data_IF_657321193384
#
_entry.id   IF_657321193384
#
_cell.length_a   1.000
_cell.length_b   1.000
_cell.length_c   1.000
_cell.angle_alpha   90.00
_cell.angle_beta   90.00
_cell.angle_gamma   90.00
#
_symmetry.space_group_name_H-M   'P 1'
#
loop_
_entity.id
_entity.type
_entity.pdbx_description
1 polymer ?
#
# COMPACT_ATOMS: atom_id res chain seq x y z
N UNK A 1 -2.91 6.42 -6.19
CA UNK A 1 -1.84 5.71 -6.58
C UNK A 1 -1.65 5.71 -7.94
N UNK A 2 -2.59 6.54 -8.49
CA UNK A 2 -2.37 5.80 -10.42
C UNK A 2 -1.96 7.08 -11.00
N UNK A 3 -1.59 7.85 -10.48
CA UNK A 3 -0.20 9.27 -11.36
C UNK A 3 0.70 8.48 -10.92
N UNK A 4 1.34 7.99 -9.49
CA UNK A 4 2.75 7.80 -9.42
C UNK A 4 3.27 6.56 -10.36
N UNK A 5 2.28 5.43 -10.51
CA UNK A 5 2.15 4.22 -10.97
C UNK A 5 2.05 4.79 -12.87
N UNK A 6 1.54 5.84 -12.79
CA UNK A 6 1.55 6.21 -14.85
C UNK A 6 2.94 6.51 -14.89
N UNK A 7 4.00 7.67 -14.00
CA UNK A 7 5.01 7.91 -13.88
C UNK A 7 5.73 6.92 -13.67
N UNK A 8 6.06 6.00 -13.22
CA UNK A 8 6.96 4.28 -12.98
C UNK A 8 6.71 4.17 -14.31
N UNK A 9 5.25 3.82 -15.26
CA UNK A 9 5.41 3.16 -16.59
C UNK A 9 6.08 3.97 -17.53
N UNK A 10 6.38 5.37 -17.83
CA UNK A 10 6.99 6.01 -18.96
C UNK A 10 8.64 5.92 -18.68
N UNK A 11 8.84 5.26 -17.84
CA UNK A 11 10.24 5.40 -17.23
C UNK A 11 10.87 3.52 -17.94
N UNK A 12 11.83 3.69 -18.66
CA UNK A 12 12.25 2.45 -19.36
C UNK A 12 12.49 1.40 -18.47
N UNK A 13 13.25 2.18 -16.95
CA UNK A 13 13.05 0.39 -15.94
C UNK A 13 11.53 0.20 -15.37
N UNK A 14 10.39 1.23 -15.85
CA UNK A 14 9.40 1.32 -15.19
C UNK A 14 9.45 1.02 -13.41
N UNK A 15 10.02 2.23 -13.06
CA UNK A 15 9.63 2.67 -11.72
C UNK A 15 10.46 3.93 -11.28
N UNK A 16 10.30 4.15 -10.30
CA UNK A 16 9.97 5.80 -10.16
C UNK A 16 11.48 6.00 -10.10
N UNK A 17 12.15 7.09 -10.40
CA UNK A 17 13.34 7.33 -10.33
C UNK A 17 14.36 7.58 -8.76
N UNK A 18 13.28 7.78 -7.99
CA UNK A 18 13.34 8.29 -6.31
C UNK A 18 11.95 7.44 -5.95
N UNK A 19 12.71 6.64 -5.06
CA UNK A 19 11.67 6.11 -4.07
C UNK A 19 10.65 6.66 -3.09
N UNK A 20 9.24 6.02 -3.57
CA UNK A 20 8.38 6.75 -2.76
C UNK A 20 8.01 6.08 -1.46
N UNK A 21 7.95 6.72 -0.15
CA UNK A 21 7.46 6.30 0.91
C UNK A 21 6.06 7.03 1.26
N UNK A 22 4.69 5.85 1.12
CA UNK A 22 3.71 6.61 1.71
C UNK A 22 3.46 5.92 2.86
N UNK A 23 3.58 6.93 3.78
CA UNK A 23 3.23 6.57 5.80
C UNK A 23 1.83 7.08 5.75
N UNK A 24 0.99 6.21 6.02
CA UNK A 24 -0.40 6.51 6.54
C UNK A 24 -0.33 6.42 7.78
N UNK A 25 -0.38 7.53 8.94
CA UNK A 25 -1.23 7.24 10.23
C UNK A 25 -2.60 6.84 10.72
N UNK A 26 -2.76 5.82 11.54
CA UNK A 26 -3.97 5.79 11.69
C UNK A 26 -5.08 5.33 10.65
N UNK A 27 -4.52 4.49 9.58
CA UNK A 27 -5.02 3.97 8.58
C UNK A 27 -6.57 3.22 8.99
N UNK A 28 -6.40 2.69 10.15
CA UNK A 28 -7.97 2.28 10.80
C UNK A 28 -9.48 3.04 10.29
N UNK A 29 -9.21 4.55 10.51
CA UNK A 29 -10.09 5.43 10.37
C UNK A 29 -10.83 5.70 8.95
N UNK A 30 -10.07 5.18 8.21
CA UNK A 30 -9.98 5.59 6.47
C UNK A 30 -11.02 4.52 6.22
N UNK A 31 -10.97 3.43 6.76
CA UNK A 31 -11.71 2.06 6.65
C UNK A 31 -10.53 1.34 5.75
N UNK A 32 -12.03 0.27 5.24
CA UNK A 32 -11.10 -0.72 4.43
C UNK A 32 -10.50 -0.55 3.18
N UNK A 33 -9.28 -0.53 2.22
CA UNK A 33 -8.61 -0.41 1.12
C UNK A 33 -9.46 -1.32 0.16
N UNK A 34 -10.08 -1.25 -0.90
CA UNK A 34 -10.18 -2.50 -1.95
C UNK A 34 -9.03 -3.08 -2.36
N UNK A 35 -9.14 -4.85 -2.65
CA UNK A 35 -7.72 -5.54 -3.21
C UNK A 35 -6.67 -4.72 -2.71
N UNK A 36 -6.52 -4.29 -1.34
CA UNK A 36 -5.00 -3.73 -0.77
C UNK A 36 -4.02 -4.70 -0.86
N UNK A 37 -4.11 -5.82 -0.04
CA UNK A 37 -3.13 -6.57 -0.95
C UNK A 37 -2.19 -6.84 -2.25
N UNK A 38 -3.06 -6.64 -3.66
CA UNK A 38 -2.90 -6.68 -4.84
C UNK A 38 -2.29 -4.77 -4.62
N UNK A 39 -2.74 -4.04 -4.24
CA UNK A 39 -2.67 -2.50 -4.35
C UNK A 39 -1.24 -2.90 -4.01
N UNK A 40 -1.04 -3.40 -2.35
CA UNK A 40 0.90 -3.25 -1.62
C UNK A 40 1.58 -3.86 -3.16
N UNK A 41 1.64 -5.46 -3.42
CA UNK A 41 1.96 -5.87 -4.30
C UNK A 41 2.52 -5.20 -5.56
N UNK A 42 1.37 -4.39 -6.11
CA UNK A 42 1.85 -3.87 -7.16
C UNK A 42 2.66 -2.56 -6.93
N UNK A 43 2.51 -2.27 -5.68
CA UNK A 43 3.19 -0.90 -5.64
C UNK A 43 4.69 -0.75 -5.56
N UNK A 44 5.31 -2.18 -4.87
CA UNK A 44 6.36 -2.37 -4.80
C UNK A 44 7.24 -2.57 -6.30
N UNK A 45 6.65 -3.16 -7.10
CA UNK A 45 7.00 -3.37 -8.54
C UNK A 45 7.77 -1.59 -9.10
N UNK A 46 6.82 -0.83 -8.57
CA UNK A 46 6.95 0.97 -9.23
C UNK A 46 7.86 2.10 -8.10
N UNK A 47 8.80 0.99 -7.36
CA UNK A 47 9.41 1.63 -6.10
C UNK A 47 8.58 2.65 -5.46
N UNK A 48 7.18 2.10 -4.86
CA UNK A 48 6.13 2.71 -3.80
C UNK A 48 6.10 1.55 -2.91
N UNK A 49 6.55 2.50 -1.66
CA UNK A 49 6.25 1.93 -0.38
C UNK A 49 4.94 2.44 0.35
N UNK A 50 4.47 1.62 0.75
CA UNK A 50 2.86 1.75 1.93
C UNK A 50 3.26 1.10 2.63
N UNK A 51 3.49 2.14 3.79
CA UNK A 51 3.63 1.93 5.15
C UNK A 51 2.40 2.33 6.67
N UNK A 52 1.25 0.91 6.21
CA UNK A 52 0.18 1.65 7.43
C UNK A 52 0.26 1.36 8.47
N UNK A 53 -0.14 2.54 9.35
CA UNK A 53 -0.08 1.73 10.82
C UNK A 53 -1.34 1.86 11.14
N UNK A 54 -1.13 0.73 12.16
CA UNK A 54 -2.63 0.15 13.23
C UNK A 54 -1.70 0.78 14.39
N UNK A 55 -3.08 1.22 15.37
CA UNK A 55 -2.79 1.31 16.47
C UNK A 55 -2.88 -0.21 17.19
N UNK A 56 -3.71 -1.58 17.00
CA UNK A 56 -3.44 -2.65 17.62
C UNK A 56 -3.95 -3.55 16.40
N UNK A 57 -3.73 -4.46 16.72
CA UNK A 57 -3.75 -5.93 15.43
C UNK A 57 -5.33 -5.86 15.26
N UNK A 58 -6.22 -5.88 16.50
CA UNK A 58 -7.38 -5.70 16.33
C UNK A 58 -8.14 -5.27 14.87
N UNK A 59 -7.59 -3.71 15.33
CA UNK A 59 -8.18 -3.15 13.88
C UNK A 59 -8.07 -3.86 12.73
N UNK A 60 -6.49 -4.51 11.91
CA UNK A 60 -6.35 -4.77 10.95
C UNK A 60 -7.29 -5.87 10.99
N UNK A 61 -7.34 -6.90 11.66
CA UNK A 61 -8.65 -8.02 11.83
C UNK A 61 -9.80 -7.68 11.88
N UNK A 62 -9.85 -6.75 12.39
CA UNK A 62 -11.85 -6.21 12.15
C UNK A 62 -11.69 -5.93 10.61
N UNK A 63 -10.76 -5.14 9.78
CA UNK A 63 -11.15 -4.96 8.62
C UNK A 63 -10.91 -5.94 7.31
N UNK A 64 -9.62 -6.43 7.64
CA UNK A 64 -9.38 -7.73 6.97
C UNK A 64 -9.31 -8.99 7.08
N UNK A 65 -10.05 -9.21 8.17
CA UNK A 65 -10.71 -10.57 8.72
C UNK A 65 -9.47 -11.75 8.50
N UNK A 66 -9.92 -13.11 7.59
CA UNK A 66 -8.83 -13.93 6.98
C UNK A 66 -7.53 -13.57 6.31
N UNK A 67 -7.82 -12.30 5.75
CA UNK A 67 -6.75 -11.52 4.83
C UNK A 67 -5.20 -10.80 5.39
N UNK A 68 -5.77 -10.26 6.42
CA UNK A 68 -4.80 -9.70 7.62
C UNK A 68 -3.23 -10.13 7.59
N UNK A 69 -3.66 -11.34 7.58
CA UNK A 69 -1.55 -12.14 7.82
C UNK A 69 -0.89 -12.01 6.47
N UNK A 70 -1.59 -11.61 5.44
CA UNK A 70 -0.81 -11.25 3.76
C UNK A 70 -0.66 -9.45 3.55
N UNK A 71 -0.95 -8.73 4.65
CA UNK A 71 -1.17 -7.20 4.75
C UNK A 71 0.04 -7.26 5.54
N UNK A 72 -0.01 -7.92 6.75
CA UNK A 72 1.32 -7.31 7.99
C UNK A 72 2.33 -8.28 7.50
#
# INVERSE_FOLDING_TARGET
FNVQVKVAKQQSSRKLPIRLRCIIDEIANIGKFPHFENLLATLRKYEVSFEPIYQDIGQIKHQYKDSFSTIL
#
